data_IF_908366174531
#
_entry.id   IF_908366174531
#
_cell.length_a   1.000
_cell.length_b   1.000
_cell.length_c   1.000
_cell.angle_alpha   90.00
_cell.angle_beta   90.00
_cell.angle_gamma   90.00
#
_symmetry.space_group_name_H-M   'P 1'
#
loop_
_entity.id
_entity.type
_entity.pdbx_description
1 polymer ?
#
# COMPACT_ATOMS: atom_id res chain seq x y z
N UNK A 1 -0.42 5.70 29.76
CA UNK A 1 -1.77 6.50 30.51
C UNK A 1 -2.81 7.05 29.55
N UNK A 2 -3.93 6.70 28.82
CA UNK A 2 -4.67 6.86 28.03
C UNK A 2 -5.80 8.17 28.68
N UNK A 3 -5.35 9.32 28.72
CA UNK A 3 -6.08 10.15 29.55
C UNK A 3 -7.62 10.61 28.26
N UNK A 4 -8.77 10.51 28.81
CA UNK A 4 -10.37 11.00 28.36
C UNK A 4 -10.50 12.51 28.55
N UNK A 5 -9.85 13.34 28.04
CA UNK A 5 -9.91 14.78 27.98
C UNK A 5 -11.78 15.51 27.08
N UNK A 6 -12.33 15.91 28.62
CA UNK A 6 -13.55 16.18 28.00
C UNK A 6 -14.19 17.23 28.83
N UNK A 7 -14.98 18.10 27.89
CA UNK A 7 -16.01 19.13 28.06
C UNK A 7 -17.48 18.92 28.59
N UNK A 8 -17.89 18.95 29.45
CA UNK A 8 -19.26 19.08 29.45
C UNK A 8 -20.27 20.26 29.10
N UNK A 9 -20.84 19.70 27.84
CA UNK A 9 -22.03 20.87 27.56
C UNK A 9 -23.21 21.22 28.51
N UNK A 10 -24.00 22.08 28.54
CA UNK A 10 -25.21 22.77 29.11
C UNK A 10 -26.03 21.85 28.94
N UNK A 11 -26.58 20.55 28.00
CA UNK A 11 -27.39 19.91 27.84
C UNK A 11 -26.94 18.28 27.60
N UNK A 12 -26.12 18.40 28.48
CA UNK A 12 -25.45 17.05 28.95
C UNK A 12 -25.02 15.93 27.88
N UNK A 13 -24.48 16.22 26.58
CA UNK A 13 -24.01 16.12 25.68
C UNK A 13 -22.25 16.11 26.09
N UNK A 14 -21.61 14.70 25.99
CA UNK A 14 -20.50 14.62 26.20
C UNK A 14 -19.90 14.70 24.36
N UNK A 15 -18.85 15.97 24.69
CA UNK A 15 -18.05 15.35 23.49
C UNK A 15 -16.68 14.98 23.58
N UNK A 16 -16.52 13.85 23.73
CA UNK A 16 -14.92 13.29 23.94
C UNK A 16 -14.10 13.15 22.75
N UNK A 17 -12.97 13.77 22.97
CA UNK A 17 -11.93 13.07 21.52
C UNK A 17 -11.06 12.08 22.26
N UNK A 18 -11.03 10.95 22.10
CA UNK A 18 -10.09 9.81 22.70
C UNK A 18 -9.02 9.65 21.52
N UNK A 19 -7.88 11.03 21.86
CA UNK A 19 -6.82 11.08 22.07
C UNK A 19 -5.83 9.62 22.14
N UNK A 20 -5.61 8.86 21.04
CA UNK A 20 -4.92 7.24 21.39
C UNK A 20 -4.38 6.88 20.13
N UNK A 21 -3.79 7.95 19.95
CA UNK A 21 -3.11 6.75 18.12
C UNK A 21 -2.42 6.14 18.91
N UNK A 22 -2.50 4.77 18.98
CA UNK A 22 -2.29 3.56 19.62
C UNK A 22 -1.21 3.22 17.78
N UNK A 23 0.12 3.56 17.77
CA UNK A 23 0.91 2.85 16.13
C UNK A 23 1.94 4.20 16.51
N UNK A 24 3.26 4.13 16.94
CA UNK A 24 4.11 4.72 15.97
C UNK A 24 4.66 6.10 16.09
N UNK A 25 5.28 6.70 16.68
CA UNK A 25 5.91 8.26 16.72
C UNK A 25 7.35 8.14 15.33
N UNK A 26 6.64 8.25 13.96
CA UNK A 26 7.09 8.53 12.94
C UNK A 26 6.13 9.35 12.06
N UNK A 27 7.33 10.20 11.52
CA UNK A 27 6.73 11.43 10.59
C UNK A 27 5.54 10.70 9.25
N UNK A 28 4.41 11.87 9.74
CA UNK A 28 3.62 11.14 8.55
C UNK A 28 4.55 11.19 7.24
N UNK A 29 4.54 9.80 7.07
CA UNK A 29 4.54 9.72 5.20
C UNK A 29 3.42 9.33 4.58
N UNK A 30 3.44 9.45 2.80
CA UNK A 30 2.88 9.04 1.89
C UNK A 30 3.69 7.88 1.05
N UNK A 31 2.43 6.90 0.98
CA UNK A 31 2.77 5.62 0.71
C UNK A 31 2.73 5.89 -1.15
N UNK A 32 3.94 6.05 -2.05
CA UNK A 32 3.81 6.35 -3.12
C UNK A 32 3.56 5.05 -3.85
N UNK A 33 3.38 5.38 -5.28
CA UNK A 33 2.75 4.43 -6.52
C UNK A 33 3.86 3.52 -6.47
N UNK A 34 3.17 2.41 -6.60
CA UNK A 34 3.62 1.14 -6.96
C UNK A 34 4.36 0.37 -5.27
N UNK A 35 3.95 0.73 -4.22
CA UNK A 35 3.86 0.16 -3.09
C UNK A 35 2.87 -0.04 -2.44
N UNK A 36 2.49 -0.97 -1.29
CA UNK A 36 1.68 -1.45 -0.62
C UNK A 36 1.45 -1.42 0.66
N UNK A 37 0.92 -1.53 1.66
CA UNK A 37 0.72 -2.19 2.86
C UNK A 37 -0.18 -3.26 3.32
N UNK A 38 -0.03 -4.07 3.56
CA UNK A 38 -0.43 -5.50 3.99
C UNK A 38 -0.09 -5.86 5.21
N UNK A 39 -0.96 -6.65 5.92
CA UNK A 39 -0.79 -7.41 7.00
C UNK A 39 0.57 -6.42 8.12
N UNK A 40 0.26 -4.89 8.46
CA UNK A 40 1.95 -4.32 8.58
C UNK A 40 2.94 -4.35 7.83
N UNK A 41 3.27 -5.26 6.84
CA UNK A 41 4.10 -5.26 6.08
C UNK A 41 3.84 -4.13 4.83
N UNK A 42 5.37 -3.72 4.76
CA UNK A 42 5.23 -2.89 3.37
C UNK A 42 5.87 -3.94 2.05
N UNK A 43 5.22 -3.69 1.11
CA UNK A 43 5.47 -4.51 -0.02
C UNK A 43 5.34 -3.80 -1.18
N UNK A 44 6.24 -3.95 -2.55
CA UNK A 44 5.78 -3.82 -3.70
C UNK A 44 4.51 -4.18 -4.30
N UNK A 45 3.95 -3.14 -5.22
CA UNK A 45 3.00 -3.64 -5.57
C UNK A 45 2.65 -3.81 -6.84
N UNK A 46 3.29 -5.01 -7.26
CA UNK A 46 3.28 -5.59 -8.35
C UNK A 46 2.11 -5.71 -9.53
N UNK A 47 2.45 -5.41 -11.04
CA UNK A 47 1.93 -5.94 -12.07
C UNK A 47 1.76 -7.83 -12.26
N UNK A 48 0.47 -8.08 -12.74
CA UNK A 48 0.65 -9.93 -13.12
C UNK A 48 1.12 -9.85 -14.03
N UNK A 49 0.66 -9.27 -15.37
CA UNK A 49 0.65 -9.59 -16.47
C UNK A 49 2.09 -8.26 -17.28
N UNK A 50 2.61 -8.47 -18.05
CA UNK A 50 3.64 -7.35 -18.92
C UNK A 50 2.47 -6.77 -19.78
N UNK A 51 2.42 -5.41 -19.58
CA UNK A 51 1.81 -4.57 -20.90
C UNK A 51 3.27 -3.61 -21.58
N UNK A 52 2.53 -2.97 -22.70
CA UNK A 52 3.31 -2.23 -23.30
C UNK A 52 4.05 -0.84 -22.15
N UNK A 53 2.46 -0.21 -21.50
CA UNK A 53 2.79 0.53 -20.88
C UNK A 53 2.48 0.71 -19.31
N UNK A 54 3.21 -0.26 -18.60
CA UNK A 54 2.65 -0.96 -17.37
C UNK A 54 3.91 0.40 -16.62
N UNK A 55 2.58 0.75 -15.78
CA UNK A 55 3.20 1.72 -14.67
C UNK A 55 3.37 1.18 -13.40
N UNK A 56 3.46 -0.17 -13.33
CA UNK A 56 3.91 -0.96 -11.89
C UNK A 56 4.85 -1.71 -12.07
N UNK A 57 5.93 -2.00 -11.07
CA UNK A 57 7.15 -3.14 -11.05
C UNK A 57 6.39 -4.41 -11.39
N UNK A 58 6.70 -5.16 -12.55
CA UNK A 58 6.72 -6.46 -13.15
C UNK A 58 7.42 -7.71 -12.48
N UNK A 59 6.99 -8.82 -11.94
CA UNK A 59 8.04 -10.01 -11.33
C UNK A 59 8.75 -10.33 -12.77
N UNK A 60 9.93 -11.19 -12.09
CA UNK A 60 10.63 -11.08 -13.14
C UNK A 60 9.82 -12.83 -13.43
N UNK A 61 9.32 -13.96 -13.00
CA UNK A 61 8.10 -14.51 -13.42
C UNK A 61 7.55 -14.33 -14.36
N UNK A 62 6.79 -13.24 -14.28
CA UNK A 62 6.18 -12.64 -15.77
C UNK A 62 6.43 -12.30 -17.02
N UNK A 63 7.85 -11.61 -16.67
CA UNK A 63 9.19 -11.17 -17.72
C UNK A 63 9.58 -12.96 -18.40
N UNK A 64 9.83 -13.60 -17.58
CA UNK A 64 10.27 -15.43 -17.77
C UNK A 64 9.04 -15.35 -18.87
N UNK A 65 8.03 -15.27 -18.75
CA UNK A 65 6.96 -15.81 -19.08
C UNK A 65 6.70 -15.46 -20.91
N UNK A 66 6.76 -14.05 -20.85
CA UNK A 66 6.76 -13.21 -22.16
C UNK A 66 8.11 -13.59 -22.83
N UNK A 67 9.23 -13.37 -22.05
CA UNK A 67 10.72 -12.74 -22.73
C UNK A 67 11.31 -14.39 -22.88
N UNK A 68 10.86 -15.42 -21.88
CA UNK A 68 11.96 -16.94 -21.75
C UNK A 68 11.42 -17.27 -23.09
N UNK A 69 10.18 -17.14 -23.49
CA UNK A 69 9.62 -17.31 -25.01
C UNK A 69 10.72 -16.93 -25.72
N UNK A 70 11.20 -16.06 -26.28
CA UNK A 70 11.80 -15.40 -27.13
C UNK A 70 11.79 -15.91 -28.33
N UNK A 71 12.91 -17.04 -27.93
CA UNK A 71 12.95 -18.37 -29.38
C UNK A 71 11.98 -18.25 -30.12
N UNK A 72 10.87 -18.97 -29.21
CA UNK A 72 9.83 -19.37 -29.89
C UNK A 72 8.70 -18.19 -30.54
N UNK A 73 8.84 -16.94 -29.87
CA UNK A 73 8.47 -15.79 -30.65
C UNK A 73 9.21 -15.58 -31.70
N UNK A 74 10.27 -15.14 -31.80
CA UNK A 74 11.12 -15.44 -33.19
C UNK A 74 10.88 -16.06 -34.13
N UNK A 75 11.10 -17.66 -33.49
CA UNK A 75 10.32 -18.43 -34.96
C UNK A 75 9.12 -18.49 -35.24
N UNK A 76 8.29 -17.29 -34.89
CA UNK A 76 6.86 -17.24 -35.63
C UNK A 76 7.22 -16.18 -36.67
N UNK A 77 7.88 -15.42 -36.73
CA UNK A 77 8.25 -14.48 -38.08
C UNK A 77 8.83 -14.60 -38.60
#
# INVERSE_FOLDING_TARGET
MTELHGSLGTRGALKGQLGGTAGGGGIPYQIGAGLKVEENVLMVDTANVVEEDNTKPVTSAAVYVEIGNIEALLASL
#
